data_IF_970104406134
#
_entry.id   IF_970104406134
#
_cell.length_a   1.000
_cell.length_b   1.000
_cell.length_c   1.000
_cell.angle_alpha   90.00
_cell.angle_beta   90.00
_cell.angle_gamma   90.00
#
_symmetry.space_group_name_H-M   'P 1'
#
loop_
_entity.id
_entity.type
_entity.pdbx_description
1 polymer ?
#
# COMPACT_ATOMS: atom_id res chain seq x y z
N UNK A 1 -6.73 1.70 -11.57
CA UNK A 1 -6.47 1.19 -10.53
C UNK A 1 -6.43 1.22 -9.15
N UNK A 2 -6.35 0.42 -8.39
CA UNK A 2 -5.99 0.92 -6.61
C UNK A 2 -4.62 0.77 -6.30
N UNK A 3 -4.15 1.93 -5.13
CA UNK A 3 -2.48 1.90 -4.98
C UNK A 3 -2.58 2.02 -3.70
N UNK A 4 -1.57 1.29 -2.80
CA UNK A 4 -1.68 0.87 -1.58
C UNK A 4 -1.08 0.47 -0.84
N UNK A 5 0.22 0.42 0.26
CA UNK A 5 0.90 0.06 1.01
C UNK A 5 0.47 -0.98 2.49
N UNK A 6 0.60 -1.71 2.23
CA UNK A 6 0.92 -2.81 3.59
C UNK A 6 2.25 -3.21 4.33
N UNK A 7 2.10 -3.08 5.90
CA UNK A 7 3.06 -3.04 6.73
C UNK A 7 3.55 -4.18 7.49
N UNK A 8 4.41 -4.59 7.60
CA UNK A 8 4.54 -5.95 8.35
C UNK A 8 5.75 -5.72 9.57
N UNK A 9 5.29 -5.97 10.98
CA UNK A 9 6.30 -6.27 11.51
C UNK A 9 7.54 -7.27 11.27
N UNK A 10 8.72 -7.16 11.63
CA UNK A 10 10.01 -7.82 11.10
C UNK A 10 10.79 -7.45 13.28
N UNK A 11 11.60 -8.68 12.59
CA UNK A 11 12.85 -8.58 13.97
C UNK A 11 13.67 -7.44 13.71
N UNK A 12 13.94 -6.90 14.60
CA UNK A 12 15.34 -6.11 15.27
C UNK A 12 15.97 -5.97 14.04
N UNK A 13 16.05 -5.26 13.06
CA UNK A 13 17.79 -5.14 11.98
C UNK A 13 18.73 -4.89 12.82
N UNK A 14 19.85 -4.87 12.34
CA UNK A 14 21.50 -3.56 12.99
C UNK A 14 20.89 -2.56 12.75
N UNK A 15 20.32 -1.87 11.67
CA UNK A 15 19.57 -0.68 11.43
C UNK A 15 18.37 -0.35 11.73
N UNK A 16 18.00 -0.61 13.77
CA UNK A 16 16.57 -0.29 13.38
C UNK A 16 16.02 1.11 13.53
N UNK A 17 16.88 2.22 12.93
CA UNK A 17 16.34 3.82 12.80
C UNK A 17 15.71 3.93 11.45
N UNK A 18 16.27 3.06 10.55
CA UNK A 18 15.66 3.15 9.20
C UNK A 18 13.97 2.19 9.23
N UNK A 19 14.01 0.90 9.46
CA UNK A 19 13.30 0.35 9.37
C UNK A 19 12.24 0.82 10.80
N UNK A 20 12.34 2.26 11.65
CA UNK A 20 11.46 2.20 13.12
C UNK A 20 10.42 2.78 11.99
N UNK A 21 8.95 2.47 12.61
CA UNK A 21 7.67 2.84 11.95
C UNK A 21 7.19 3.71 12.66
N UNK A 22 7.27 5.33 13.20
CA UNK A 22 6.38 5.44 14.05
C UNK A 22 4.64 5.52 14.09
N UNK A 23 3.82 5.03 13.24
CA UNK A 23 2.62 4.43 12.99
C UNK A 23 2.46 3.14 13.72
N UNK A 24 3.85 2.47 13.36
CA UNK A 24 3.72 0.92 14.13
C UNK A 24 3.95 0.50 15.32
N UNK A 25 4.88 1.75 16.15
CA UNK A 25 5.61 1.63 17.11
C UNK A 25 6.82 0.67 16.87
N UNK A 26 7.36 -0.11 15.99
CA UNK A 26 7.86 -1.07 15.80
C UNK A 26 9.39 -1.06 14.73
N UNK A 27 9.71 -1.76 14.32
CA UNK A 27 10.65 -2.18 13.02
C UNK A 27 9.80 -3.14 12.54
N UNK A 28 9.49 -2.43 10.61
CA UNK A 28 8.69 -3.03 10.19
C UNK A 28 9.31 -3.00 8.48
N UNK A 29 8.59 -3.45 7.81
CA UNK A 29 8.64 -3.19 6.10
C UNK A 29 7.64 -2.86 6.13
N UNK A 30 7.70 -2.32 4.25
CA UNK A 30 6.29 -1.90 3.84
C UNK A 30 6.78 -2.69 2.57
N UNK A 31 5.62 -2.81 1.57
CA UNK A 31 5.23 -3.41 0.69
C UNK A 31 4.05 -2.80 -0.52
N UNK A 32 4.18 -2.28 -1.87
CA UNK A 32 3.18 -1.43 -2.39
C UNK A 32 2.41 -2.65 -3.00
N UNK A 33 1.02 -2.29 -2.80
CA UNK A 33 0.06 -3.47 -3.94
C UNK A 33 -0.79 -2.23 -4.80
N UNK A 34 -0.86 -2.53 -6.11
CA UNK A 34 -1.50 -2.13 -7.17
C UNK A 34 -2.46 -3.48 -7.62
N UNK A 35 -3.78 -3.07 -7.18
CA UNK A 35 -5.26 -4.08 -7.94
C UNK A 35 -5.66 -2.54 -8.80
N UNK A 36 -6.64 -4.20 -9.74
CA UNK A 36 -7.31 -3.56 -10.55
C UNK A 36 -8.96 -3.27 -9.57
N UNK A 37 -9.77 -3.01 -10.23
CA UNK A 37 -10.84 -2.31 -9.62
C UNK A 37 -11.64 -3.78 -8.76
N UNK A 38 -11.50 -4.73 -9.05
CA UNK A 38 -12.05 -5.97 -9.10
C UNK A 38 -11.38 -7.16 -8.14
N UNK A 39 -9.96 -6.28 -7.68
CA UNK A 39 -9.25 -6.80 -6.42
C UNK A 39 -8.42 -7.87 -6.82
N UNK A 40 -8.11 -8.13 -8.46
CA UNK A 40 -6.63 -8.81 -8.80
C UNK A 40 -5.77 -7.91 -9.00
N UNK A 41 -4.77 -8.57 -8.08
CA UNK A 41 -3.47 -7.42 -7.65
C UNK A 41 -2.24 -7.98 -9.17
N UNK A 42 -2.09 -6.52 -9.40
CA UNK A 42 -1.84 -6.20 -10.85
C UNK A 42 0.08 -6.30 -10.25
N UNK A 43 0.89 -5.56 -9.69
CA UNK A 43 1.74 -5.50 -9.33
C UNK A 43 2.02 -6.11 -7.81
N UNK A 44 3.32 -5.87 -7.43
CA UNK A 44 3.67 -5.79 -5.77
C UNK A 44 5.09 -5.40 -5.72
N UNK A 45 5.56 -4.90 -5.13
CA UNK A 45 6.92 -3.97 -4.87
C UNK A 45 7.25 -4.75 -4.39
N UNK A 46 9.10 -4.71 -4.29
CA UNK A 46 9.83 -4.97 -3.51
C UNK A 46 9.49 -4.49 -1.99
N UNK A 47 10.02 -4.71 -1.10
CA UNK A 47 9.68 -4.63 0.76
C UNK A 47 10.57 -3.57 0.54
N UNK A 48 9.97 -1.97 1.26
CA UNK A 48 11.01 -1.34 1.45
C UNK A 48 11.10 -1.04 3.52
N UNK A 49 12.32 0.22 3.39
CA UNK A 49 11.62 0.46 5.27
C UNK A 49 11.10 0.79 5.61
N UNK A 50 10.32 -0.04 7.06
CA UNK A 50 8.65 0.98 7.35
C UNK A 50 8.97 3.22 7.66
N UNK A 51 10.17 2.89 7.56
CA UNK A 51 10.38 4.79 7.80
C UNK A 51 9.96 5.16 6.49
N UNK A 52 9.77 4.73 4.99
CA UNK A 52 10.10 5.31 4.09
C UNK A 52 8.73 5.42 3.75
N UNK A 53 8.60 6.76 3.27
CA UNK A 53 6.79 7.35 2.41
C UNK A 53 6.50 6.50 1.50
N UNK A 54 5.27 6.66 1.63
CA UNK A 54 4.53 5.52 0.47
C UNK A 54 4.34 6.16 -1.10
N UNK A 55 4.23 7.12 -0.94
CA UNK A 55 5.01 8.25 -2.00
C UNK A 55 5.94 7.85 -2.76
N UNK A 56 7.28 8.05 -1.71
CA UNK A 56 8.72 7.62 -3.09
C UNK A 56 8.79 5.89 -2.74
N UNK A 57 8.20 5.18 -2.03
CA UNK A 57 8.15 3.70 -2.52
C UNK A 57 7.66 4.16 -4.01
N UNK A 58 6.80 4.35 -3.93
CA UNK A 58 6.14 4.60 -5.56
C UNK A 58 6.92 5.30 -6.38
N UNK A 59 7.40 6.14 -6.52
CA UNK A 59 8.56 7.10 -6.96
C UNK A 59 9.98 5.88 -7.45
N UNK A 60 10.29 4.88 -6.54
CA UNK A 60 11.38 4.30 -6.85
C UNK A 60 10.99 2.84 -7.45
N UNK A 61 9.21 2.38 -7.51
CA UNK A 61 8.86 1.65 -8.18
C UNK A 61 8.77 1.71 -9.75
N UNK A 62 8.98 2.81 -10.05
CA UNK A 62 8.94 2.80 -11.40
C UNK A 62 7.66 3.41 -11.71
N UNK A 63 7.02 3.69 -13.39
CA UNK A 63 5.94 4.27 -13.72
C UNK A 63 4.91 3.04 -13.77
N UNK A 64 3.68 3.30 -13.54
CA UNK A 64 2.27 2.56 -14.30
C UNK A 64 2.16 3.16 -15.18
N UNK A 65 1.02 2.08 -15.73
CA UNK A 65 0.42 2.42 -17.08
C UNK A 65 -0.45 3.55 -17.01
N UNK A 66 -0.40 4.40 -18.10
CA UNK A 66 -1.28 5.45 -17.87
C UNK A 66 -3.00 5.18 -17.75
N UNK A 67 -2.95 4.75 -16.50
CA UNK A 67 -4.88 4.34 -16.31
C UNK A 67 -4.96 5.22 -14.88
N UNK A 68 -6.09 5.76 -14.83
CA UNK A 68 -6.39 6.61 -13.56
C UNK A 68 -6.05 5.82 -12.61
N UNK A 69 -5.28 6.43 -11.13
CA UNK A 69 -5.26 5.97 -10.20
C UNK A 69 -6.17 6.31 -8.99
N UNK A 70 -6.28 5.54 -7.77
CA UNK A 70 -7.04 5.88 -6.73
C UNK A 70 -6.15 5.31 -5.60
N UNK A 71 -5.61 6.36 -4.85
CA UNK A 71 -4.61 6.40 -3.56
C UNK A 71 -4.92 6.82 -2.28
N UNK A 72 -4.48 6.67 -1.17
CA UNK A 72 -4.27 7.08 -0.07
C UNK A 72 -3.65 8.65 0.18
N UNK A 73 -4.04 9.28 1.34
CA UNK A 73 -3.32 10.65 1.59
C UNK A 73 -2.08 10.49 1.62
N UNK A 74 -1.18 9.32 1.94
CA UNK A 74 -0.16 8.89 1.46
C UNK A 74 0.70 9.37 0.28
N UNK A 75 0.37 9.26 -0.43
CA UNK A 75 0.37 9.54 -1.91
C UNK A 75 0.38 10.94 -2.89
N UNK A 76 0.41 11.54 -1.35
CA UNK A 76 0.42 13.48 -1.92
C UNK A 76 1.62 13.37 -3.12
N UNK A 77 1.22 14.16 -4.21
CA UNK A 77 2.36 14.42 -5.21
C UNK A 77 2.12 13.60 -5.90
N UNK A 78 1.74 12.56 -6.50
CA UNK A 78 1.66 11.49 -7.41
C UNK A 78 0.73 12.25 -8.26
N UNK A 79 -0.01 12.83 -8.54
CA UNK A 79 -0.42 13.49 -9.29
C UNK A 79 0.03 14.05 -10.25
N UNK A 80 1.86 14.67 -9.62
CA UNK A 80 2.26 15.33 -10.87
C UNK A 80 3.41 14.56 -11.50
N UNK A 81 3.51 13.58 -10.83
CA UNK A 81 4.08 12.37 -11.43
C UNK A 81 3.91 11.58 -12.79
N UNK A 82 2.38 11.34 -12.60
CA UNK A 82 1.41 10.23 -13.11
C UNK A 82 0.97 10.76 -14.38
N UNK A 83 1.01 10.33 -15.40
CA UNK A 83 0.01 10.65 -16.77
C UNK A 83 -1.61 11.28 -16.90
N UNK A 84 -1.67 9.99 -16.40
CA UNK A 84 -3.18 9.66 -16.11
C UNK A 84 -3.69 10.20 -14.84
N UNK A 85 -4.92 10.37 -14.80
CA UNK A 85 -5.59 10.65 -13.25
C UNK A 85 -5.68 10.83 -12.02
N UNK A 86 -5.15 11.19 -11.40
CA UNK A 86 -4.36 10.73 -9.44
C UNK A 86 -6.05 11.05 -8.72
N UNK A 87 -6.32 10.03 -8.02
CA UNK A 87 -7.58 10.75 -7.58
C UNK A 87 -7.50 10.35 -5.40
N UNK A 88 -7.06 11.30 -5.13
CA UNK A 88 -6.88 11.80 -3.35
C UNK A 88 -7.77 11.94 -2.92
N UNK A 89 -7.86 11.63 -1.81
CA UNK A 89 -8.61 11.99 -0.33
C UNK A 89 -8.38 12.99 -0.03
N UNK A 90 -8.89 14.39 -0.06
CA UNK A 90 -8.30 15.78 0.72
C UNK A 90 -8.07 15.36 1.86
N UNK A 91 -6.29 16.24 2.47
CA UNK A 91 -6.40 15.96 3.42
C UNK A 91 -7.18 17.47 4.80
N UNK A 92 -7.51 16.88 5.82
CA UNK A 92 -8.08 18.23 6.51
C UNK A 92 -6.94 18.86 6.67
N UNK A 93 -7.42 20.90 6.61
CA UNK A 93 -6.20 21.16 7.00
C UNK A 93 -5.77 21.65 8.47
N UNK A 94 -4.60 21.85 8.95
CA UNK A 94 -3.91 21.70 10.16
C UNK A 94 -5.09 22.81 11.28
N UNK A 95 -5.17 23.57 10.71
CA UNK A 95 -6.66 24.57 11.58
C UNK A 95 -7.55 24.99 10.83
N UNK A 96 -8.62 23.71 10.40
CA UNK A 96 -9.71 24.15 10.06
C UNK A 96 -10.30 22.55 9.55
N UNK A 97 -11.30 23.11 9.28
CA UNK A 97 -12.35 21.23 9.48
C UNK A 97 -12.40 20.98 7.76
N UNK A 98 -13.02 19.77 6.75
CA UNK A 98 -13.24 19.58 5.64
C UNK A 98 -14.80 20.02 5.77
N UNK A 99 -15.12 20.72 4.11
CA UNK A 99 -16.69 21.09 4.50
C UNK A 99 -17.73 19.89 3.93
N UNK A 100 -18.31 19.53 3.96
CA UNK A 100 -19.50 18.81 3.76
C UNK A 100 -19.07 18.21 2.78
N UNK A 101 -19.16 18.33 1.49
CA UNK A 101 -19.27 18.21 0.06
C UNK A 101 -17.73 17.50 0.25
N UNK A 102 -16.61 17.85 0.70
CA UNK A 102 -15.20 17.40 0.63
C UNK A 102 -14.94 16.00 1.29
N UNK A 103 -15.86 15.88 2.70
CA UNK A 103 -16.24 15.05 3.73
C UNK A 103 -16.90 13.94 2.45
N UNK A 104 -18.07 14.29 1.94
CA UNK A 104 -19.18 13.05 0.93
C UNK A 104 -18.18 12.65 0.10
N UNK A 105 -17.37 13.18 -0.75
CA UNK A 105 -16.02 13.02 -1.28
C UNK A 105 -14.84 12.01 -0.68
N UNK A 106 -14.68 11.90 0.52
CA UNK A 106 -13.76 11.02 0.74
C UNK A 106 -14.23 10.01 1.35
N UNK A 107 -15.65 10.17 1.71
CA UNK A 107 -16.08 8.85 2.02
C UNK A 107 -16.91 8.41 0.80
N UNK A 108 -16.85 8.53 -0.29
CA UNK A 108 -17.03 7.77 -1.58
C UNK A 108 -15.81 7.08 -2.16
N UNK A 109 -14.71 8.01 -2.36
CA UNK A 109 -13.44 7.15 -1.99
C UNK A 109 -12.91 6.04 -1.41
N UNK A 110 -13.41 6.55 -0.12
CA UNK A 110 -13.22 5.61 1.02
C UNK A 110 -13.51 4.59 0.94
N UNK A 111 -14.98 4.45 0.40
CA UNK A 111 -15.53 2.82 -0.27
C UNK A 111 -15.08 2.03 -1.58
N UNK A 112 -14.47 3.14 -2.76
CA UNK A 112 -14.10 2.22 -3.79
C UNK A 112 -13.02 1.82 -2.90
N UNK A 113 -11.98 2.40 -2.48
CA UNK A 113 -10.85 1.45 -1.67
C UNK A 113 -10.99 0.58 -0.89
N UNK A 114 -12.28 0.27 0.10
CA UNK A 114 -12.81 -1.26 0.00
C UNK A 114 -12.13 -2.39 -0.84
N UNK A 115 -11.82 -2.37 -2.00
CA UNK A 115 -11.31 -3.20 -2.68
C UNK A 115 -9.91 -3.64 -2.21
N UNK A 116 -8.87 -2.98 -2.29
CA UNK A 116 -7.48 -3.34 -1.60
C UNK A 116 -7.39 -3.51 0.12
N UNK A 117 -8.24 -3.19 0.88
CA UNK A 117 -8.25 -3.36 2.02
C UNK A 117 -8.59 -4.72 2.15
N UNK A 118 -9.64 -5.43 1.48
CA UNK A 118 -10.15 -6.80 1.34
C UNK A 118 -9.17 -7.65 0.97
N UNK A 119 -7.95 -7.22 -0.03
CA UNK A 119 -6.98 -7.82 -0.89
C UNK A 119 -6.15 -8.23 0.45
N UNK A 120 -5.46 -6.78 1.16
CA UNK A 120 -4.59 -7.35 2.36
C UNK A 120 -5.45 -8.24 3.08
N UNK A 121 -6.73 -7.95 3.59
CA UNK A 121 -7.08 -8.64 4.68
C UNK A 121 -7.25 -10.22 3.71
N UNK A 122 -7.08 -10.98 2.91
CA UNK A 122 -7.36 -12.01 2.30
C UNK A 122 -5.79 -12.25 2.07
N UNK A 123 -4.38 -11.96 1.86
CA UNK A 123 -2.91 -11.56 2.00
C UNK A 123 -2.38 -12.29 3.39
N UNK A 124 -3.54 -11.75 4.51
CA UNK A 124 -3.15 -11.41 5.76
C UNK A 124 -3.45 -12.61 6.76
N UNK A 125 -4.39 -13.56 5.70
CA UNK A 125 -5.06 -14.56 5.80
C UNK A 125 -3.55 -15.94 6.57
N UNK A 126 -2.71 -15.69 5.05
CA UNK A 126 -1.57 -16.12 5.28
C UNK A 126 -0.66 -15.71 6.73
N UNK A 127 -0.31 -16.61 7.66
CA UNK A 127 0.37 -16.24 8.71
C UNK A 127 1.45 -15.61 8.83
N UNK A 128 1.87 -15.91 7.67
CA UNK A 128 3.90 -15.59 7.52
C UNK A 128 3.49 -13.72 6.96
N UNK A 129 2.40 -13.74 6.52
CA UNK A 129 2.32 -11.89 6.25
C UNK A 129 1.17 -11.41 7.06
N UNK A 130 1.14 -11.70 8.16
CA UNK A 130 0.44 -11.24 8.91
C UNK A 130 1.65 -10.65 9.96
N UNK A 131 1.71 -11.89 10.84
CA UNK A 131 2.65 -11.81 11.54
C UNK A 131 4.33 -11.40 11.59
N UNK A 132 5.20 -11.09 13.18
CA UNK A 132 6.07 -10.72 13.20
C UNK A 132 7.08 -11.59 11.77
N UNK A 133 7.93 -11.09 10.43
CA UNK A 133 8.35 -11.82 9.64
C UNK A 133 9.79 -12.14 10.58
N UNK A 134 9.95 -13.38 10.79
CA UNK A 134 11.63 -13.71 10.77
C UNK A 134 12.48 -14.44 10.28
N UNK A 135 12.00 -14.87 8.67
CA UNK A 135 12.80 -14.84 7.49
C UNK A 135 13.71 -14.07 7.31
N UNK A 136 14.37 -14.13 6.21
CA UNK A 136 16.05 -13.32 5.67
C UNK A 136 14.86 -12.29 4.38
N UNK A 137 15.20 -10.75 4.90
CA UNK A 137 14.53 -9.60 3.89
C UNK A 137 14.75 -10.37 2.84
N UNK A 138 15.75 -10.92 2.22
CA UNK A 138 16.03 -11.00 0.97
C UNK A 138 15.01 -11.73 -0.01
N UNK A 139 14.53 -13.20 0.76
CA UNK A 139 13.37 -14.00 0.54
C UNK A 139 12.14 -13.33 0.80
N UNK A 140 11.96 -11.91 1.35
CA UNK A 140 10.11 -11.56 1.85
C UNK A 140 9.51 -11.23 0.52
N UNK A 141 10.53 -10.35 -0.67
CA UNK A 141 9.56 -10.53 -1.77
C UNK A 141 9.11 -11.34 -2.74
N UNK A 142 9.49 -12.63 -2.65
CA UNK A 142 9.64 -13.97 -3.55
C UNK A 142 8.27 -14.33 -2.22
N UNK A 143 8.04 -14.76 -1.66
CA UNK A 143 6.98 -14.90 -0.56
C UNK A 143 5.88 -14.47 -0.79
N UNK A 144 5.97 -12.75 -0.78
CA UNK A 144 4.55 -12.13 -0.91
C UNK A 144 4.29 -12.16 -2.00
N UNK A 145 5.56 -12.15 -3.14
CA UNK A 145 5.03 -12.38 -4.54
C UNK A 145 3.93 -13.81 -4.74
N UNK A 146 3.94 -15.03 -4.19
CA UNK A 146 4.26 -16.17 -4.37
C UNK A 146 2.56 -16.17 -4.02
N UNK A 147 2.47 -15.81 -2.88
CA UNK A 147 0.98 -15.76 -2.11
C UNK A 147 0.09 -14.61 -2.88
N UNK A 148 0.92 -13.59 -3.38
CA UNK A 148 -0.07 -12.51 -4.51
C UNK A 148 -0.51 -13.45 -5.75
N UNK A 149 0.42 -14.51 -5.98
CA UNK A 149 -0.10 -15.39 -7.29
C UNK A 149 -1.62 -16.28 -6.72
N UNK A 150 -0.99 -17.26 -5.74
CA UNK A 150 -2.02 -17.81 -5.10
C UNK A 150 -3.28 -16.95 -4.86
N UNK A 151 -3.42 -15.79 -4.35
CA UNK A 151 -4.64 -15.16 -4.18
C UNK A 151 -5.40 -14.81 -5.35
N UNK A 152 -4.40 -14.40 -6.74
CA UNK A 152 -5.04 -13.81 -8.25
C UNK A 152 -5.72 -15.82 -8.52
N UNK A 153 -5.20 -16.57 -8.42
CA UNK A 153 -5.73 -17.76 -9.12
C UNK A 153 -6.86 -18.07 -8.40
N UNK A 154 -7.28 -17.93 -7.36
CA UNK A 154 -7.81 -18.37 -6.35
C UNK A 154 -9.46 -17.76 -7.16
N UNK A 155 -9.21 -16.57 -7.62
CA UNK A 155 -10.06 -15.72 -8.22
C UNK A 155 -10.37 -15.83 -9.74
N UNK A 156 -9.89 -16.02 -10.55
CA UNK A 156 -9.96 -16.53 -11.73
C UNK A 156 -10.76 -17.50 -11.86
N UNK A 157 -11.70 -18.14 -10.94
CA UNK A 157 -12.73 -18.91 -11.42
C UNK A 157 -14.08 -18.58 -11.26
#
# INVERSE_FOLDING_TARGET
>A
MIVDATEQRIERPKNQRDYYSGKAHACTIKTEVVIAPNGQILRVSKPYEGRVHDFEIRKTEGPLPALPILADSGYQGLQNEHSAAVILPKKKPKNGSLSSSEQARNTKLARCRIAIEHTFAHLKKWHILAARYRGHLDSYSQVFQTIAGIYNLSRAK
#
